data_IF_050046974511
#
_entry.id   IF_050046974511
#
_cell.length_a   1.000
_cell.length_b   1.000
_cell.length_c   1.000
_cell.angle_alpha   90.00
_cell.angle_beta   90.00
_cell.angle_gamma   90.00
#
_symmetry.space_group_name_H-M   'P 1'
#
loop_
_entity.id
_entity.type
_entity.pdbx_description
1 polymer ?
#
# COMPACT_ATOMS: atom_id res chain seq x y z
N UNK A 1 -44.17 39.52 -0.54
CA UNK A 1 -43.38 38.40 -0.24
C UNK A 1 -42.92 36.92 -0.54
N UNK A 2 -43.43 37.69 -1.82
CA UNK A 2 -43.31 35.92 -2.34
C UNK A 2 -41.96 35.91 -3.02
N UNK A 3 -41.15 36.61 -3.35
CA UNK A 3 -39.55 36.65 -4.08
C UNK A 3 -38.96 35.79 -2.94
N UNK A 4 -39.26 36.75 -1.67
CA UNK A 4 -38.06 35.93 -0.32
C UNK A 4 -38.56 34.63 0.22
N UNK A 5 -39.49 34.11 -0.27
CA UNK A 5 -40.01 32.78 0.03
C UNK A 5 -39.41 32.03 -1.13
N UNK A 6 -39.76 32.70 -2.13
CA UNK A 6 -39.05 31.55 -3.67
C UNK A 6 -37.38 31.93 -3.23
N UNK A 7 -36.36 33.00 -2.97
CA UNK A 7 -35.57 32.73 -2.81
C UNK A 7 -34.67 31.80 -1.16
N UNK A 8 -35.57 31.71 -0.40
CA UNK A 8 -35.21 30.81 0.66
C UNK A 8 -35.53 29.25 0.44
N UNK A 9 -36.71 29.25 -0.83
CA UNK A 9 -36.68 27.49 -1.17
C UNK A 9 -35.81 27.27 -1.98
N UNK A 10 -35.33 27.99 -3.07
CA UNK A 10 -33.69 27.69 -3.75
C UNK A 10 -32.64 27.56 -2.72
N UNK A 11 -32.50 28.62 -1.61
CA UNK A 11 -31.28 28.25 -1.31
C UNK A 11 -31.44 26.79 -0.41
N UNK A 12 -32.45 26.41 0.27
CA UNK A 12 -32.65 25.53 0.88
C UNK A 12 -32.95 24.07 0.19
N UNK A 13 -33.04 24.35 -0.82
CA UNK A 13 -32.76 23.22 -2.39
C UNK A 13 -31.31 23.22 -2.39
N UNK A 14 -30.46 24.38 -2.80
CA UNK A 14 -29.17 24.07 -3.18
C UNK A 14 -28.39 23.65 -1.73
N UNK A 15 -28.35 23.76 -0.21
CA UNK A 15 -27.92 23.48 0.16
C UNK A 15 -28.20 21.90 0.37
N UNK A 16 -29.13 21.35 -0.03
CA UNK A 16 -29.77 19.69 0.25
C UNK A 16 -28.83 19.42 -1.00
N UNK A 17 -28.40 19.68 -1.94
CA UNK A 17 -27.79 19.29 -3.32
C UNK A 17 -26.58 19.54 -2.85
N UNK A 18 -25.96 20.33 -2.20
CA UNK A 18 -24.58 20.10 -1.87
C UNK A 18 -24.09 19.15 -0.93
N UNK A 19 -24.91 19.39 0.29
CA UNK A 19 -24.57 18.40 1.46
C UNK A 19 -24.71 16.88 0.45
N UNK A 20 -25.73 16.40 -0.42
CA UNK A 20 -25.84 15.10 -0.87
C UNK A 20 -24.50 14.54 -1.94
N UNK A 21 -24.57 15.86 -2.24
CA UNK A 21 -23.22 15.38 -3.12
C UNK A 21 -21.65 15.81 -2.26
N UNK A 22 -21.59 16.20 -1.42
CA UNK A 22 -20.43 16.11 -0.72
C UNK A 22 -20.73 14.70 0.16
N UNK A 23 -22.00 14.07 0.25
CA UNK A 23 -21.89 13.09 1.06
C UNK A 23 -21.24 11.97 0.17
N UNK A 24 -22.17 11.68 -1.12
CA UNK A 24 -21.36 11.01 -2.00
C UNK A 24 -20.07 10.98 -2.39
N UNK A 25 -19.66 12.01 -2.20
CA UNK A 25 -17.68 11.95 -3.10
C UNK A 25 -17.04 11.55 -1.31
N UNK A 26 -17.18 12.14 -0.87
CA UNK A 26 -16.92 11.01 0.88
C UNK A 26 -16.94 9.51 0.83
N UNK A 27 -18.38 9.07 0.33
CA UNK A 27 -18.37 7.40 0.49
C UNK A 27 -17.35 7.38 -0.68
N UNK A 28 -17.47 7.70 -1.71
CA UNK A 28 -16.76 7.14 -3.22
C UNK A 28 -15.29 7.40 -2.31
N UNK A 29 -14.75 8.30 -1.96
CA UNK A 29 -13.28 8.55 -1.20
C UNK A 29 -13.16 7.53 -0.11
N UNK A 30 -14.07 7.17 0.62
CA UNK A 30 -13.91 5.89 1.89
C UNK A 30 -13.22 4.68 0.78
N UNK A 31 -14.82 4.45 -0.26
CA UNK A 31 -14.42 3.29 -0.68
C UNK A 31 -12.94 2.89 -1.81
N UNK A 32 -12.44 3.89 -2.17
CA UNK A 32 -11.72 4.26 -2.99
C UNK A 32 -10.52 3.79 -1.94
N UNK A 33 -10.19 4.19 -0.90
CA UNK A 33 -9.03 4.78 -0.03
C UNK A 33 -9.02 3.09 0.47
N UNK A 34 -10.10 2.25 0.95
CA UNK A 34 -10.23 1.08 1.76
C UNK A 34 -9.85 0.19 0.89
N UNK A 35 -10.29 0.03 -0.44
CA UNK A 35 -10.08 -0.86 -1.50
C UNK A 35 -8.67 -0.65 -1.38
N UNK A 36 -7.86 0.36 -1.77
CA UNK A 36 -6.46 0.41 -2.17
C UNK A 36 -5.31 0.07 -1.32
N UNK A 37 -6.01 0.17 -0.01
CA UNK A 37 -4.93 -0.33 1.10
C UNK A 37 -4.90 -1.59 1.50
N UNK A 38 -5.93 -2.67 1.27
CA UNK A 38 -6.14 -3.88 0.87
C UNK A 38 -4.75 -4.68 -0.50
N UNK A 39 -5.43 -4.04 -1.57
CA UNK A 39 -4.70 -4.54 -2.58
C UNK A 39 -2.74 -4.40 -2.81
N UNK A 40 -3.11 -2.93 -1.75
CA UNK A 40 -1.69 -2.32 -1.82
C UNK A 40 -0.80 -3.85 -0.86
N UNK A 41 -1.18 -4.02 0.33
CA UNK A 41 -0.73 -5.05 1.51
C UNK A 41 -0.42 -6.23 0.98
N UNK A 42 -1.58 -6.69 0.05
CA UNK A 42 -1.46 -8.18 -0.74
C UNK A 42 -0.37 -8.30 -1.82
N UNK A 43 -0.06 -7.26 -2.63
CA UNK A 43 0.74 -7.08 -2.98
C UNK A 43 2.67 -6.99 -2.67
N UNK A 44 2.17 -6.10 -1.75
CA UNK A 44 3.56 -6.00 -1.24
C UNK A 44 3.78 -7.52 0.06
N UNK A 45 2.77 -7.88 0.01
CA UNK A 45 2.85 -9.29 1.13
C UNK A 45 4.32 -10.18 -0.01
N UNK A 46 3.31 -10.34 -0.89
CA UNK A 46 3.36 -11.44 -2.46
C UNK A 46 4.83 -11.00 -2.97
N UNK A 47 5.41 -9.83 -3.17
CA UNK A 47 6.53 -9.24 -3.42
C UNK A 47 7.72 -9.63 -2.51
N UNK A 48 7.59 -9.32 -1.02
CA UNK A 48 8.18 -9.72 0.28
C UNK A 48 8.66 -11.40 0.10
N UNK A 49 7.56 -12.15 0.01
CA UNK A 49 7.47 -13.38 0.06
C UNK A 49 8.49 -14.09 -1.22
N UNK A 50 8.02 -13.40 -2.18
CA UNK A 50 9.14 -13.68 -3.19
C UNK A 50 10.62 -12.85 -3.04
N UNK A 51 10.86 -12.18 -2.80
CA UNK A 51 12.31 -11.58 -2.31
C UNK A 51 12.61 -12.61 -1.28
N UNK A 52 11.93 -13.08 -0.23
CA UNK A 52 12.96 -14.15 0.65
C UNK A 52 13.32 -15.09 0.45
N UNK A 53 12.58 -15.40 -0.63
CA UNK A 53 12.46 -16.99 -1.05
C UNK A 53 13.86 -16.94 -2.18
N UNK A 54 13.84 -16.15 -2.84
CA UNK A 54 15.19 -15.52 -4.48
C UNK A 54 16.03 -15.39 -3.05
N UNK A 55 16.37 -15.05 -2.28
CA UNK A 55 17.22 -14.71 -1.10
C UNK A 55 18.11 -15.91 -0.81
N UNK A 56 17.01 -16.76 0.55
CA UNK A 56 17.16 -18.01 1.08
C UNK A 56 18.01 -19.02 -0.46
N UNK A 57 17.41 -19.05 -1.88
CA UNK A 57 18.19 -19.68 -2.67
C UNK A 57 19.35 -19.65 -2.74
N UNK A 58 19.91 -18.42 -3.03
CA UNK A 58 20.85 -17.31 -3.66
C UNK A 58 21.77 -17.88 -2.52
N UNK A 59 21.75 -17.58 -1.05
CA UNK A 59 22.39 -17.65 -0.13
C UNK A 59 22.58 -19.26 -0.30
N UNK A 60 22.20 -20.03 0.11
CA UNK A 60 22.18 -21.27 -0.37
C UNK A 60 23.11 -21.82 -1.05
N UNK A 61 23.11 -21.11 -2.21
CA UNK A 61 23.99 -21.92 -3.07
C UNK A 61 25.05 -21.04 -3.27
N UNK A 62 25.36 -19.97 -2.47
CA UNK A 62 27.07 -19.62 -2.27
C UNK A 62 27.52 -19.94 -0.81
N UNK A 63 26.96 -20.56 -0.28
CA UNK A 63 27.19 -20.43 1.29
C UNK A 63 28.49 -21.30 1.20
N UNK A 64 28.37 -22.50 0.36
CA UNK A 64 29.51 -23.84 0.81
C UNK A 64 30.95 -23.18 0.20
N UNK A 65 30.67 -21.72 -1.05
CA UNK A 65 31.33 -21.34 -1.37
C UNK A 65 32.75 -20.53 -0.28
N UNK A 66 31.79 -19.86 0.17
CA UNK A 66 32.18 -18.79 0.97
C UNK A 66 32.53 -19.87 2.45
N UNK A 67 31.79 -20.92 3.12
CA UNK A 67 32.56 -21.78 3.73
C UNK A 67 33.69 -22.05 3.36
N UNK A 68 34.07 -22.60 2.36
CA UNK A 68 35.23 -23.20 1.93
C UNK A 68 36.12 -22.18 2.01
N UNK A 69 36.22 -20.93 1.37
CA UNK A 69 36.95 -19.82 0.94
C UNK A 69 37.30 -19.57 2.89
N UNK A 70 36.60 -19.16 3.47
CA UNK A 70 36.42 -18.71 4.95
C UNK A 70 37.52 -20.23 5.70
N UNK A 71 37.24 -21.27 5.37
CA UNK A 71 37.79 -22.45 5.83
C UNK A 71 39.62 -22.73 5.25
N UNK A 72 39.87 -22.38 4.19
CA UNK A 72 41.08 -22.45 3.55
C UNK A 72 41.95 -21.13 4.23
N UNK A 73 41.32 -19.77 4.44
CA UNK A 73 42.11 -18.80 5.24
C UNK A 73 42.48 -18.94 6.37
N UNK A 74 41.27 -19.84 7.21
CA UNK A 74 42.14 -20.24 8.79
C UNK A 74 42.94 -21.31 8.86
N UNK A 75 43.29 -22.66 7.83
CA UNK A 75 43.87 -23.44 7.85
C UNK A 75 45.34 -23.34 7.30
N UNK A 76 45.35 -22.00 6.44
CA UNK A 76 46.55 -21.78 5.85
C UNK A 76 47.25 -20.73 6.59
N UNK A 77 48.51 -21.38 7.43
CA UNK A 77 49.67 -20.81 8.24
C UNK A 77 50.75 -19.74 6.88
N UNK A 78 50.60 -18.73 7.26
CA UNK A 78 51.64 -17.80 6.25
C UNK A 78 53.14 -18.68 7.39
N UNK A 79 53.81 -19.54 6.37
CA UNK A 79 55.26 -19.21 6.90
C UNK A 79 55.85 -18.38 6.08
#
# INVERSE_FOLDING_TARGET
MTRLKQAKEEADKEAANFRAHMEAEYKKSISESSGSSGSTVKRLEAETDAKIESLKATSSKVSPEVVHMLCKFIISVKN
#
